data_IF_686797423689
#
_entry.id   IF_686797423689
#
_cell.length_a   1.000
_cell.length_b   1.000
_cell.length_c   1.000
_cell.angle_alpha   90.00
_cell.angle_beta   90.00
_cell.angle_gamma   90.00
#
_symmetry.space_group_name_H-M   'P 1'
#
loop_
_entity.id
_entity.type
_entity.pdbx_description
1 polymer ?
#
# COMPACT_ATOMS: atom_id res chain seq x y z
N UNK A 1 10.52 10.09 9.95
CA UNK A 1 10.08 9.31 10.68
C UNK A 1 8.78 9.58 11.35
N UNK A 2 8.55 10.88 11.74
CA UNK A 2 7.10 11.65 12.23
C UNK A 2 5.99 11.51 10.96
N UNK A 3 6.40 11.40 9.82
CA UNK A 3 5.10 11.25 8.43
C UNK A 3 5.04 9.76 8.75
N UNK A 4 5.38 8.63 8.44
CA UNK A 4 5.74 7.02 8.48
C UNK A 4 4.78 7.15 9.56
N UNK A 5 4.88 7.36 10.84
CA UNK A 5 4.19 7.10 12.20
C UNK A 5 2.95 7.88 11.68
N UNK A 6 2.63 9.23 11.28
CA UNK A 6 0.79 9.50 11.51
C UNK A 6 0.64 8.63 9.55
N UNK A 7 1.54 8.50 8.73
CA UNK A 7 0.59 7.61 7.85
C UNK A 7 0.28 6.28 8.74
N UNK A 8 0.84 5.45 9.15
CA UNK A 8 0.85 3.88 9.53
C UNK A 8 -0.58 4.34 10.86
N UNK A 9 -0.73 5.60 11.39
CA UNK A 9 -2.06 6.13 12.38
C UNK A 9 -3.27 6.21 11.08
N UNK A 10 -3.14 7.07 10.65
CA UNK A 10 -4.19 7.11 9.38
C UNK A 10 -4.54 5.51 9.10
N UNK A 11 -3.80 5.01 8.58
CA UNK A 11 -4.12 3.44 7.70
C UNK A 11 -5.07 2.68 8.86
N UNK A 12 -4.89 2.40 10.04
CA UNK A 12 -5.55 1.53 11.05
C UNK A 12 -6.43 2.37 11.61
N UNK A 13 -6.68 3.67 11.77
CA UNK A 13 -7.92 4.69 11.73
C UNK A 13 -8.78 4.64 10.87
N UNK A 14 -8.64 4.08 9.70
CA UNK A 14 -9.41 4.14 8.43
C UNK A 14 -10.37 2.95 8.67
N UNK A 15 -9.14 1.65 8.95
CA UNK A 15 -9.52 -0.06 8.87
C UNK A 15 -10.59 0.00 10.03
N UNK A 16 -10.53 0.61 11.45
CA UNK A 16 -10.77 0.96 12.45
C UNK A 16 -12.85 1.35 12.29
N UNK A 17 -12.54 2.39 11.84
CA UNK A 17 -13.78 2.85 11.06
C UNK A 17 -14.61 2.20 10.55
N UNK A 18 -14.07 1.87 9.39
CA UNK A 18 -14.71 0.45 8.49
C UNK A 18 -15.33 -0.50 9.41
N UNK A 19 -15.02 -0.78 9.85
CA UNK A 19 -15.11 -2.32 10.85
C UNK A 19 -15.85 -1.89 12.05
N UNK A 20 -16.07 -1.00 12.28
CA UNK A 20 -17.24 -0.21 13.23
C UNK A 20 -18.59 0.60 12.77
N UNK A 21 -18.37 0.52 11.88
CA UNK A 21 -20.03 1.03 10.75
C UNK A 21 -20.10 -0.15 10.15
N UNK A 22 -19.66 -0.99 9.38
CA UNK A 22 -19.86 -2.09 8.86
C UNK A 22 -19.72 -3.47 9.24
N UNK A 23 -21.10 -4.72 8.72
CA UNK A 23 -20.37 -5.85 8.84
C UNK A 23 -19.37 -6.19 7.67
N UNK A 24 -18.71 -7.03 8.64
CA UNK A 24 -17.53 -8.13 7.99
C UNK A 24 -17.62 -8.29 5.84
N UNK A 25 -18.81 -8.23 5.79
CA UNK A 25 -19.06 -8.96 4.51
C UNK A 25 -19.10 -7.30 3.22
N UNK A 26 -19.85 -6.34 4.17
CA UNK A 26 -20.09 -4.72 3.85
C UNK A 26 -18.38 -4.40 3.95
N UNK A 27 -17.74 -4.35 5.21
CA UNK A 27 -16.76 -3.95 5.30
C UNK A 27 -15.22 -4.51 4.10
N UNK A 28 -15.86 -5.81 4.18
CA UNK A 28 -14.56 -6.34 3.21
C UNK A 28 -14.80 -5.29 1.69
N UNK A 29 -16.60 -5.17 0.77
CA UNK A 29 -16.54 -4.87 -0.03
C UNK A 29 -15.83 -2.93 0.15
N UNK A 30 -15.96 -2.26 0.75
CA UNK A 30 -15.73 -0.98 1.24
C UNK A 30 -14.67 -0.60 1.08
N UNK A 31 -13.07 -1.64 1.34
CA UNK A 31 -12.28 -1.84 1.86
C UNK A 31 -11.71 -1.68 0.15
N UNK A 32 -11.88 -3.38 -0.54
CA UNK A 32 -11.89 -3.39 -1.82
C UNK A 32 -11.79 -2.04 -2.59
N UNK A 33 -13.27 -0.95 -2.79
CA UNK A 33 -13.07 -0.11 -3.32
C UNK A 33 -12.02 1.04 -2.81
N UNK A 34 -12.08 1.44 -1.28
CA UNK A 34 -10.76 2.29 -0.96
C UNK A 34 -9.54 1.40 -1.94
N UNK A 35 -9.01 0.50 -1.89
CA UNK A 35 -7.64 -0.36 -2.61
C UNK A 35 -7.66 0.30 -4.24
N UNK A 36 -9.34 -0.23 -4.62
CA UNK A 36 -8.92 0.45 -5.96
C UNK A 36 -8.61 1.99 -6.17
N UNK A 37 -9.64 2.68 -5.56
CA UNK A 37 -9.22 4.11 -5.47
C UNK A 37 -7.22 4.36 -5.02
N UNK A 38 -6.70 3.56 -4.32
CA UNK A 38 -5.45 3.77 -3.75
C UNK A 38 -4.44 3.39 -5.27
N UNK A 39 -4.90 2.39 -6.21
CA UNK A 39 -4.39 2.03 -7.14
C UNK A 39 -4.87 3.47 -7.81
N UNK A 40 -5.60 4.02 -8.58
CA UNK A 40 -6.07 4.88 -9.35
C UNK A 40 -5.02 6.07 -9.26
N UNK A 41 -5.01 6.67 -7.42
CA UNK A 41 -4.08 7.38 -7.28
C UNK A 41 -2.71 7.19 -7.50
N UNK A 42 -2.34 6.12 -6.75
CA UNK A 42 -0.99 5.93 -7.54
C UNK A 42 -0.70 6.17 -8.43
N UNK A 43 -1.64 5.77 -9.68
CA UNK A 43 -1.23 5.47 -11.04
C UNK A 43 -1.05 6.95 -11.89
N UNK A 44 -2.02 8.12 -11.16
CA UNK A 44 -1.54 9.31 -11.65
C UNK A 44 -0.57 10.19 -10.74
N UNK A 45 -0.13 10.08 -9.03
CA UNK A 45 0.79 10.49 -8.58
C UNK A 45 2.13 10.15 -9.12
N UNK A 46 2.60 9.60 -9.69
CA UNK A 46 4.08 9.11 -10.21
C UNK A 46 4.34 10.52 -11.45
N UNK A 47 3.43 10.50 -12.37
CA UNK A 47 3.53 11.52 -13.72
C UNK A 47 3.68 12.76 -12.94
N UNK A 48 2.46 13.04 -11.84
CA UNK A 48 2.02 14.28 -11.50
C UNK A 48 3.35 14.92 -10.99
N UNK A 49 4.06 13.64 -9.65
CA UNK A 49 5.30 14.50 -9.13
C UNK A 49 6.58 14.51 -10.09
N UNK A 50 6.71 13.76 -11.37
CA UNK A 50 8.14 13.91 -12.28
C UNK A 50 7.48 14.92 -13.00
N UNK A 51 6.51 15.54 -13.23
CA UNK A 51 6.16 16.50 -14.24
C UNK A 51 5.94 17.94 -13.11
N UNK A 52 5.65 18.05 -11.51
CA UNK A 52 5.90 19.37 -11.01
C UNK A 52 7.98 18.99 -10.69
N UNK A 53 8.32 18.28 -10.69
CA UNK A 53 9.79 18.23 -10.28
C UNK A 53 10.66 18.51 -11.28
N UNK A 54 10.24 18.66 -12.37
CA UNK A 54 10.83 18.68 -13.97
C UNK A 54 10.86 19.94 -14.02
N UNK A 55 9.55 20.96 -13.81
CA UNK A 55 8.85 21.94 -14.55
C UNK A 55 9.25 23.08 -13.35
N UNK A 56 8.81 22.59 -11.84
CA UNK A 56 9.24 23.61 -11.06
C UNK A 56 10.35 23.37 -10.18
N UNK A 57 10.32 22.14 -9.35
CA UNK A 57 11.34 21.67 -8.61
C UNK A 57 10.95 20.71 -7.41
N UNK A 58 11.78 19.80 -6.70
CA UNK A 58 11.92 19.20 -5.56
C UNK A 58 10.47 19.55 -4.38
N UNK A 59 11.05 20.98 -4.07
CA UNK A 59 10.12 21.44 -3.12
C UNK A 59 8.63 21.91 -3.28
N UNK A 60 8.57 22.25 -4.64
CA UNK A 60 7.19 22.50 -5.38
C UNK A 60 6.53 20.95 -5.37
N UNK A 61 7.29 19.83 -5.51
CA UNK A 61 6.59 18.67 -5.38
C UNK A 61 5.97 18.31 -3.62
N UNK A 62 7.06 18.69 -2.76
CA UNK A 62 6.74 18.26 -1.29
C UNK A 62 5.73 19.39 -1.41
N UNK A 63 5.31 20.27 -1.45
CA UNK A 63 4.37 21.47 -1.33
C UNK A 63 3.24 21.24 -1.67
N UNK A 64 2.88 20.67 -3.40
CA UNK A 64 2.32 20.41 -3.16
C UNK A 64 1.46 18.86 -2.61
N UNK A 65 1.87 17.81 -2.42
CA UNK A 65 1.72 16.72 -0.95
C UNK A 65 1.03 17.16 0.04
N UNK A 66 1.77 18.38 0.82
CA UNK A 66 1.54 18.88 2.00
C UNK A 66 0.36 19.93 1.72
N UNK A 67 0.21 20.57 0.61
CA UNK A 67 -1.21 20.99 0.43
C UNK A 67 -2.77 19.62 0.34
N UNK A 68 -2.36 19.05 -0.36
CA UNK A 68 -2.66 17.84 -0.51
C UNK A 68 -3.74 16.90 0.99
N UNK A 69 -2.62 16.88 1.81
CA UNK A 69 -2.58 16.79 2.96
C UNK A 69 -3.68 17.57 3.56
N UNK A 70 -3.17 18.83 3.70
CA UNK A 70 -3.87 19.45 4.27
C UNK A 70 -5.59 19.97 3.87
N UNK A 71 -5.50 19.92 2.56
CA UNK A 71 -7.31 19.33 2.27
C UNK A 71 -8.04 18.48 2.86
N UNK A 72 -7.27 17.35 2.86
CA UNK A 72 -7.81 16.05 3.57
C UNK A 72 -8.05 16.47 4.82
N UNK A 73 -7.32 16.70 5.27
CA UNK A 73 -7.02 17.00 7.26
C UNK A 73 -8.61 17.98 7.42
N UNK A 74 -8.82 18.89 6.35
CA UNK A 74 -9.74 19.83 6.50
C UNK A 74 -11.40 19.58 5.86
N UNK A 75 -10.96 18.31 5.09
CA UNK A 75 -12.42 17.39 4.49
C UNK A 75 -12.76 16.90 6.02
N UNK A 76 -11.60 16.07 6.61
CA UNK A 76 -11.85 15.09 7.70
C UNK A 76 -12.46 16.04 8.98
N UNK A 77 -11.72 16.74 9.28
CA UNK A 77 -12.19 17.74 10.37
C UNK A 77 -13.69 18.01 10.38
N UNK A 78 -14.10 18.83 8.85
CA UNK A 78 -15.44 19.01 8.66
C UNK A 78 -16.52 17.70 8.94
N UNK A 79 -16.35 16.49 8.52
CA UNK A 79 -17.06 15.89 7.93
C UNK A 79 -16.95 14.81 9.17
N UNK A 80 -15.93 14.49 10.35
CA UNK A 80 -15.73 13.78 10.83
C UNK A 80 -16.78 13.43 12.22
N UNK A 81 -17.55 12.11 12.16
CA UNK A 81 -18.22 11.88 13.46
C UNK A 81 -17.72 10.48 14.16
N UNK A 82 -17.33 10.48 15.58
CA UNK A 82 -17.72 9.78 15.78
C UNK A 82 -18.01 8.52 16.10
N UNK A 83 -17.33 7.46 15.27
CA UNK A 83 -17.84 5.95 15.27
C UNK A 83 -17.55 4.70 16.39
N UNK A 84 -16.89 5.29 17.30
CA UNK A 84 -16.42 4.25 18.09
C UNK A 84 -18.21 3.91 18.75
N UNK A 85 -17.89 2.49 19.14
CA UNK A 85 -19.29 2.47 20.16
C UNK A 85 -19.27 3.33 21.94
N UNK A 86 -20.20 3.86 22.44
CA UNK A 86 -20.39 4.10 23.73
C UNK A 86 -19.74 3.24 24.49
N UNK A 87 -19.29 2.24 24.58
CA UNK A 87 -18.40 1.55 25.51
C UNK A 87 -17.72 2.35 26.24
N UNK A 88 -18.28 2.90 27.64
CA UNK A 88 -17.79 3.77 28.28
C UNK A 88 -16.68 3.70 28.39
N UNK A 89 -15.47 4.96 28.96
CA UNK A 89 -14.91 5.23 28.62
C UNK A 89 -13.38 4.53 29.37
N UNK A 90 -13.82 2.74 29.67
CA UNK A 90 -12.98 2.00 30.29
C UNK A 90 -11.38 1.82 29.52
N UNK A 91 -10.91 2.89 29.64
CA UNK A 91 -9.51 2.22 28.57
C UNK A 91 -9.01 0.59 29.66
N UNK A 92 -8.70 -0.16 28.76
CA UNK A 92 -8.34 -1.23 29.64
C UNK A 92 -6.65 -1.15 30.17
N UNK A 93 -6.23 -1.62 31.17
CA UNK A 93 -4.75 -1.53 32.12
C UNK A 93 -4.18 -1.54 30.87
N UNK A 94 -2.48 -1.40 30.97
CA UNK A 94 -2.17 -1.43 29.79
C UNK A 94 -1.46 -2.63 29.95
N UNK A 95 -1.44 -3.69 31.16
CA UNK A 95 -0.57 -4.79 31.20
C UNK A 95 -1.65 -6.01 30.64
N UNK A 96 -3.50 -5.55 30.72
CA UNK A 96 -4.07 -6.28 29.44
C UNK A 96 -4.20 -6.21 27.84
N UNK A 97 -3.90 -4.55 27.79
CA UNK A 97 -3.59 -4.84 26.47
C UNK A 97 -2.21 -5.42 26.01
N UNK A 98 -1.23 -5.32 27.17
CA UNK A 98 0.46 -6.05 26.49
C UNK A 98 0.13 -7.58 26.36
N UNK A 99 -1.14 -8.13 27.52
CA UNK A 99 -1.46 -9.55 27.61
C UNK A 99 -2.08 -9.72 26.30
N UNK A 100 -3.22 -9.24 25.35
CA UNK A 100 -3.37 -9.51 24.70
C UNK A 100 -2.91 -9.48 23.16
N UNK A 101 -1.90 -8.41 23.18
CA UNK A 101 -1.06 -8.57 21.87
C UNK A 101 -0.56 -9.54 21.78
N UNK A 102 0.04 -9.88 22.92
CA UNK A 102 1.52 -10.60 23.38
C UNK A 102 0.53 -12.45 22.77
N UNK A 103 -0.85 -12.54 23.39
CA UNK A 103 -1.39 -13.71 22.41
C UNK A 103 -1.86 -14.11 21.26
N UNK A 104 -1.84 -12.67 20.51
CA UNK A 104 -2.15 -12.57 18.89
C UNK A 104 -0.49 -12.89 18.15
N UNK A 105 0.75 -12.01 18.71
CA UNK A 105 1.56 -12.71 18.47
C UNK A 105 1.82 -13.90 18.57
N UNK A 106 2.12 -14.54 19.26
CA UNK A 106 2.04 -16.16 19.36
C UNK A 106 1.12 -16.89 18.43
N UNK A 107 -0.11 -16.68 17.86
CA UNK A 107 -1.22 -17.14 16.88
C UNK A 107 -0.51 -17.27 15.79
N UNK A 108 -0.58 -18.80 15.07
CA UNK A 108 0.05 -19.50 14.48
C UNK A 108 -0.57 -18.70 12.94
N UNK A 109 -1.72 -18.48 12.97
CA UNK A 109 -2.27 -17.40 11.71
C UNK A 109 -2.56 -16.53 11.94
N UNK A 110 -1.86 -15.30 12.69
CA UNK A 110 -1.62 -14.22 12.74
C UNK A 110 0.36 -14.15 12.48
N UNK A 111 0.61 -15.08 12.52
CA UNK A 111 2.42 -15.23 11.78
C UNK A 111 2.35 -15.10 10.47
N UNK A 112 1.86 -16.23 10.28
CA UNK A 112 1.51 -16.10 8.49
C UNK A 112 1.03 -15.44 7.95
N UNK A 113 0.24 -14.84 7.86
CA UNK A 113 -0.88 -13.67 7.52
C UNK A 113 0.62 -12.28 7.65
N UNK A 114 1.37 -12.27 8.97
CA UNK A 114 1.67 -11.11 8.46
C UNK A 114 3.21 -11.05 8.46
N UNK A 115 3.98 -12.42 8.31
CA UNK A 115 4.70 -12.59 7.78
C UNK A 115 4.88 -13.25 5.74
N UNK A 116 3.58 -13.03 5.23
CA UNK A 116 3.47 -13.22 4.18
C UNK A 116 3.16 -11.48 3.74
N UNK A 117 2.67 -10.48 5.00
CA UNK A 117 2.51 -9.30 4.38
C UNK A 117 3.54 -8.45 4.22
N UNK A 118 4.47 -9.07 5.19
CA UNK A 118 5.54 -8.22 5.55
C UNK A 118 6.61 -8.85 4.62
N UNK A 119 7.13 -9.94 4.12
CA UNK A 119 7.38 -10.40 2.50
C UNK A 119 7.05 -9.15 1.56
N UNK A 120 5.71 -9.45 1.00
CA UNK A 120 4.91 -8.51 0.36
C UNK A 120 5.48 -6.90 -0.15
N UNK A 121 4.99 -6.15 0.75
CA UNK A 121 5.38 -4.98 1.76
C UNK A 121 7.22 -4.81 1.22
N UNK A 122 7.65 -5.30 2.18
CA UNK A 122 8.85 -5.46 2.32
C UNK A 122 10.11 -5.44 0.52
N UNK A 123 9.45 -6.46 0.35
CA UNK A 123 9.52 -5.97 -1.11
C UNK A 123 9.76 -5.28 -1.67
N UNK A 124 8.00 -4.72 -2.24
CA UNK A 124 7.77 -3.41 -2.61
C UNK A 124 8.30 -2.51 -2.20
N UNK A 125 9.04 -2.16 -0.89
CA UNK A 125 9.82 -1.15 -0.44
C UNK A 125 11.17 -1.01 -0.84
N UNK A 126 12.13 -2.19 -0.46
CA UNK A 126 13.38 -2.00 -1.18
C UNK A 126 12.94 -2.06 -3.01
N UNK A 127 12.13 -2.20 -3.61
CA UNK A 127 12.21 -1.48 -5.20
C UNK A 127 12.09 -0.24 -4.76
N UNK A 128 10.64 0.11 -4.70
CA UNK A 128 10.60 1.89 -4.25
C UNK A 128 11.85 2.23 -4.19
N UNK A 129 12.50 2.34 -2.79
CA UNK A 129 13.41 2.97 -2.06
C UNK A 129 14.96 2.62 -3.81
N UNK A 130 15.31 1.23 -4.26
CA UNK A 130 15.85 1.44 -5.22
C UNK A 130 15.60 1.71 -6.65
N UNK A 131 14.88 1.62 -7.24
CA UNK A 131 14.29 1.76 -8.34
C UNK A 131 14.87 2.90 -9.11
N UNK A 132 14.57 4.14 -8.47
CA UNK A 132 14.81 5.71 -8.91
C UNK A 132 16.39 5.64 -9.37
N UNK A 133 16.91 5.19 -8.39
CA UNK A 133 18.73 4.94 -8.65
C UNK A 133 19.11 4.13 -9.08
N UNK A 134 18.58 3.21 -9.62
CA UNK A 134 18.69 1.82 -10.93
C UNK A 134 18.80 3.13 -11.95
N UNK A 135 16.47 3.06 -12.13
CA UNK A 135 16.50 3.50 -13.56
C UNK A 135 16.94 4.84 -13.97
N UNK A 136 16.92 5.89 -13.34
CA UNK A 136 17.61 7.23 -13.32
C UNK A 136 18.97 7.33 -13.62
N UNK A 137 19.54 6.60 -12.24
CA UNK A 137 21.21 6.88 -12.60
C UNK A 137 22.14 6.07 -13.39
N UNK A 138 21.53 4.44 -13.10
CA UNK A 138 22.54 3.67 -13.92
C UNK A 138 21.67 3.59 -14.98
N UNK A 139 20.93 3.29 -15.39
CA UNK A 139 20.15 3.05 -16.91
C UNK A 139 19.96 4.79 -17.59
N UNK A 140 19.68 5.61 -17.10
CA UNK A 140 19.74 7.19 -17.59
C UNK A 140 18.84 7.19 -18.07
N UNK A 141 17.42 6.77 -17.24
CA UNK A 141 15.93 7.50 -17.46
C UNK A 141 16.12 8.80 -17.22
N UNK A 142 15.06 9.86 -17.86
CA UNK A 142 14.31 11.01 -17.56
C UNK A 142 13.73 10.58 -16.77
N UNK A 143 13.43 11.87 -16.00
CA UNK A 143 12.65 11.84 -14.87
C UNK A 143 10.71 11.54 -15.39
N UNK A 144 11.06 11.86 -16.78
CA UNK A 144 9.60 11.57 -17.13
C UNK A 144 9.10 9.87 -17.30
N UNK A 145 10.34 9.24 -18.50
CA UNK A 145 10.41 8.31 -18.27
C UNK A 145 10.29 7.26 -16.91
N UNK A 146 10.87 7.60 -16.04
CA UNK A 146 10.96 6.73 -14.44
C UNK A 146 9.27 7.36 -14.32
N UNK A 147 9.19 8.24 -14.34
CA UNK A 147 7.30 8.26 -14.05
C UNK A 147 6.34 7.72 -14.78
N UNK A 148 6.59 7.47 -16.48
CA UNK A 148 5.67 6.72 -17.26
C UNK A 148 6.13 5.16 -16.36
N UNK A 149 7.15 5.05 -16.48
CA UNK A 149 7.72 3.60 -16.16
C UNK A 149 6.79 3.05 -14.15
N UNK A 150 6.54 3.94 -13.33
CA UNK A 150 6.19 3.93 -12.12
C UNK A 150 4.43 3.88 -12.61
N UNK A 151 3.91 4.68 -13.32
CA UNK A 151 2.45 4.46 -13.75
C UNK A 151 2.33 3.29 -14.14
N UNK A 152 2.96 2.86 -15.35
CA UNK A 152 2.54 1.38 -15.59
C UNK A 152 2.82 -0.03 -14.77
N UNK A 153 3.53 0.22 -13.59
CA UNK A 153 3.28 -0.39 -12.11
C UNK A 153 2.39 -0.65 -11.57
N UNK A 154 2.44 0.84 -11.44
CA UNK A 154 0.33 1.31 -10.23
C UNK A 154 -0.21 0.89 -11.48
N UNK A 155 -0.51 0.58 -12.62
CA UNK A 155 -1.33 0.34 -13.61
C UNK A 155 -1.42 -0.94 -13.46
N UNK A 156 -0.35 -2.01 -13.33
CA UNK A 156 -0.42 -3.20 -13.30
C UNK A 156 -0.80 -3.75 -12.14
N UNK A 157 -0.49 -3.46 -11.00
CA UNK A 157 -0.85 -3.07 -9.48
C UNK A 157 -2.19 -3.05 -9.04
N UNK A 158 -3.33 -1.73 -10.24
CA UNK A 158 -4.66 -1.48 -10.04
C UNK A 158 -5.42 -3.25 -10.67
N UNK A 159 -5.05 -3.92 -11.48
CA UNK A 159 -5.45 -4.91 -12.78
C UNK A 159 -5.18 -6.11 -11.74
N UNK A 160 -3.92 -6.23 -11.07
CA UNK A 160 -4.02 -7.31 -9.76
C UNK A 160 -5.00 -7.33 -8.44
N UNK A 161 -5.24 -5.59 -8.38
CA UNK A 161 -6.45 -5.76 -7.36
C UNK A 161 -7.69 -6.69 -7.53
N UNK A 162 -8.52 -6.32 -9.39
CA UNK A 162 -9.40 -6.72 -10.07
C UNK A 162 -9.14 -8.38 -9.79
N UNK A 163 -8.07 -8.74 -10.61
CA UNK A 163 -7.63 -10.50 -10.19
C UNK A 163 -7.93 -10.89 -9.07
N UNK A 164 -7.73 -10.41 -8.09
CA UNK A 164 -7.33 -10.43 -6.80
C UNK A 164 -9.39 -10.68 -6.10
N UNK A 165 -10.07 -9.35 -6.40
CA UNK A 165 -11.43 -9.85 -5.74
C UNK A 165 -12.19 -10.93 -6.76
N UNK A 166 -11.43 -11.60 -8.13
CA UNK A 166 -12.57 -12.35 -8.68
C UNK A 166 -11.60 -12.93 -8.64
N UNK A 167 -10.86 -13.78 -8.21
CA UNK A 167 -9.98 -14.82 -7.01
C UNK A 167 -11.25 -15.43 -6.21
N UNK A 168 -11.02 -14.18 -5.21
CA UNK A 168 -11.55 -14.39 -3.70
C UNK A 168 -13.17 -14.64 -3.84
N UNK A 169 -13.94 -14.51 -5.03
CA UNK A 169 -15.37 -14.75 -5.24
C UNK A 169 -15.52 -16.10 -5.31
N UNK A 170 -14.78 -16.51 -6.72
CA UNK A 170 -14.32 -17.73 -6.94
C UNK A 170 -13.74 -18.92 -5.93
N UNK A 171 -12.78 -18.87 -5.66
CA UNK A 171 -12.05 -19.84 -5.18
C UNK A 171 -12.40 -19.72 -3.75
N UNK A 172 -12.21 -19.01 -3.04
CA UNK A 172 -12.44 -18.01 -1.60
C UNK A 172 -10.79 -17.86 -1.51
N UNK A 173 -10.57 -17.60 0.04
CA UNK A 173 -9.30 -16.24 0.64
C UNK A 173 -7.86 -17.56 0.14
N UNK A 174 -8.01 -18.73 0.79
CA UNK A 174 -6.90 -19.85 0.72
C UNK A 174 -6.60 -20.34 -0.42
N UNK A 175 -7.13 -20.03 -1.72
CA UNK A 175 -6.91 -20.36 -2.64
C UNK A 175 -6.19 -19.20 -3.43
N UNK A 176 -6.80 -17.92 -3.10
CA UNK A 176 -6.83 -16.84 -4.05
C UNK A 176 -5.08 -16.75 -3.59
N UNK A 177 -4.71 -16.46 -2.08
CA UNK A 177 -3.47 -16.37 -1.26
C UNK A 177 -2.46 -17.27 -2.32
N UNK A 178 -2.72 -18.51 -2.05
CA UNK A 178 -1.81 -19.51 -2.96
C UNK A 178 -1.47 -19.42 -4.43
N UNK A 179 -2.21 -18.89 -5.21
CA UNK A 179 -2.39 -18.90 -6.39
C UNK A 179 -1.42 -17.31 -6.30
N UNK A 180 -1.67 -16.18 -5.57
CA UNK A 180 -0.55 -14.79 -5.87
C UNK A 180 0.70 -15.41 -4.93
N UNK A 181 1.04 -16.17 -4.30
CA UNK A 181 2.31 -16.49 -3.43
C UNK A 181 2.84 -16.95 -4.89
N UNK A 182 2.39 -17.92 -5.71
CA UNK A 182 3.03 -18.96 -6.96
C UNK A 182 3.10 -17.74 -7.99
N UNK A 183 2.44 -16.68 -8.35
CA UNK A 183 2.54 -15.54 -9.41
C UNK A 183 4.14 -14.47 -8.85
N UNK A 184 3.60 -14.45 -7.26
CA UNK A 184 5.10 -13.62 -6.72
C UNK A 184 6.36 -14.35 -6.35
N UNK A 185 6.31 -15.49 -6.33
CA UNK A 185 7.41 -16.24 -6.23
C UNK A 185 7.86 -16.66 -8.05
N UNK A 186 7.16 -16.65 -9.02
CA UNK A 186 7.35 -16.84 -10.55
C UNK A 186 8.04 -15.57 -11.01
N UNK A 187 7.49 -14.50 -10.53
CA UNK A 187 7.50 -13.13 -10.74
C UNK A 187 9.15 -13.05 -10.65
N UNK A 188 9.29 -12.84 -9.30
CA UNK A 188 10.71 -13.23 -8.62
C UNK A 188 11.83 -13.73 -8.89
N UNK A 189 11.72 -15.22 -9.12
CA UNK A 189 12.32 -15.67 -10.15
C UNK A 189 12.92 -15.58 -11.49
N UNK A 190 12.17 -14.58 -12.19
CA UNK A 190 12.10 -14.64 -13.42
C UNK A 190 12.81 -12.71 -13.06
N UNK A 191 13.06 -12.36 -12.34
CA UNK A 191 13.48 -10.90 -12.44
C UNK A 191 15.35 -11.42 -11.99
N UNK A 192 14.88 -12.36 -10.99
CA UNK A 192 16.43 -12.66 -10.60
C UNK A 192 17.67 -13.90 -11.86
N UNK A 193 16.23 -14.32 -12.76
CA UNK A 193 17.15 -14.48 -14.42
C UNK A 193 17.54 -13.83 -14.80
N UNK A 194 16.73 -12.88 -15.30
CA UNK A 194 17.16 -11.76 -16.14
C UNK A 194 18.61 -11.39 -15.49
N UNK A 195 18.60 -10.39 -14.03
CA UNK A 195 19.58 -9.84 -13.34
C UNK A 195 21.14 -11.20 -13.46
N UNK A 196 20.78 -12.17 -14.05
CA UNK A 196 21.73 -13.38 -14.13
C UNK A 196 22.13 -13.10 -15.55
N UNK A 197 20.89 -13.16 -16.08
CA UNK A 197 21.76 -13.41 -17.70
C UNK A 197 22.39 -12.03 -17.88
N UNK A 198 22.31 -11.54 -17.53
CA UNK A 198 22.78 -9.77 -17.86
C UNK A 198 21.93 -8.92 -19.07
N UNK A 199 20.73 -9.59 -18.71
CA UNK A 199 19.28 -8.79 -19.77
C UNK A 199 19.09 -7.33 -19.84
N UNK A 200 20.37 -6.62 -19.49
CA UNK A 200 19.88 -5.39 -19.22
C UNK A 200 20.09 -4.65 -20.70
N UNK A 201 20.85 -5.11 -21.99
CA UNK A 201 21.01 -4.43 -22.96
C UNK A 201 19.96 -4.40 -23.83
N UNK A 202 18.66 -4.82 -23.30
CA UNK A 202 17.33 -5.08 -23.96
C UNK A 202 16.08 -3.96 -23.48
N UNK A 203 16.51 -3.04 -23.16
CA UNK A 203 15.40 -1.64 -22.74
C UNK A 203 16.01 -0.39 -23.54
#
# INVERSE_FOLDING_TARGET
TLQGAAMGSVVVCARAIVRDLYTPDIGARVMSKALTGLGAIACMSAPLGAFITQTYSWHAALGAVSAFGAICLFAIAWKYQETAPNTGNVIPPMKELASSWWSILKHPTFIAFASLTLGSYGGLFVFLVTSSFVFIGVVGLSKIEYGLLMCSMSFVYMLGTFLCRWLLVRFGVARSVAIGGILSLTGGMLLNLSAWMQWHSVI
#
